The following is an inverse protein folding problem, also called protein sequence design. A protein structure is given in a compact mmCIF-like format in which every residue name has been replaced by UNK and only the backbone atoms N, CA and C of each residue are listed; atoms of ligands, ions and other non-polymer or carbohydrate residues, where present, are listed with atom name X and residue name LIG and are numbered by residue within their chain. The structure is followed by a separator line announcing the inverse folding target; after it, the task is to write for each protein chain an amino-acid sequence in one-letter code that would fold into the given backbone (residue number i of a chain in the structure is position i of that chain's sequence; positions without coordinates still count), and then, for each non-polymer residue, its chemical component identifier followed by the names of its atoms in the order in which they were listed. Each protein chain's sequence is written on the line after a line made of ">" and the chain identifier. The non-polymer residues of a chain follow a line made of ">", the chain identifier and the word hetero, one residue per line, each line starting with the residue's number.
data_IF_084046980618
#
_entry.id   IF_084046980618
#
_cell.length_a   1.000
_cell.length_b   1.000
_cell.length_c   1.000
_cell.angle_alpha   90.00
_cell.angle_beta   90.00
_cell.angle_gamma   90.00
#
_symmetry.space_group_name_H-M   'P 1'
#
loop_
_entity.id
_entity.type
_entity.pdbx_description
1 polymer ?
#
# COMPACT_ATOMS: atom_id res chain seq x y z
N UNK A 1 12.51 12.37 -9.48
CA UNK A 1 11.34 12.33 -10.39
C UNK A 1 10.10 12.89 -10.05
N UNK A 2 9.27 13.67 -10.36
CA UNK A 2 7.85 13.60 -10.11
C UNK A 2 6.83 11.87 -10.60
N UNK A 3 6.07 11.70 -9.53
CA UNK A 3 5.59 10.88 -9.92
C UNK A 3 4.36 10.75 -11.10
N UNK A 4 3.92 11.96 -11.98
CA UNK A 4 3.46 11.64 -13.57
C UNK A 4 4.57 11.19 -14.08
N UNK A 5 5.59 11.55 -13.87
CA UNK A 5 7.03 11.15 -14.62
C UNK A 5 7.32 9.80 -15.02
N UNK A 6 7.09 9.63 -13.38
CA UNK A 6 7.87 7.97 -12.95
C UNK A 6 6.40 7.22 -13.90
N UNK A 7 5.35 7.51 -13.35
CA UNK A 7 4.01 6.35 -13.75
C UNK A 7 3.99 6.68 -15.68
N UNK A 8 3.98 7.78 -16.23
CA UNK A 8 3.62 7.82 -17.49
C UNK A 8 4.79 6.67 -18.58
N UNK A 9 5.98 6.36 -17.53
CA UNK A 9 6.85 5.64 -18.06
C UNK A 9 6.49 4.18 -18.46
N UNK A 10 5.68 3.58 -16.89
CA UNK A 10 5.38 2.52 -17.28
C UNK A 10 3.92 2.06 -18.25
N UNK A 11 4.27 0.77 -18.87
CA UNK A 11 3.65 0.32 -19.79
C UNK A 11 2.51 -0.91 -19.17
N UNK A 12 1.44 -0.72 -19.65
CA UNK A 12 0.28 -1.40 -19.21
C UNK A 12 0.39 -2.63 -20.69
N UNK A 13 -0.31 -3.87 -20.12
CA UNK A 13 -0.22 -4.97 -21.22
C UNK A 13 -0.86 -5.01 -22.03
N UNK A 14 -1.92 -3.64 -22.71
CA UNK A 14 -2.11 -3.60 -24.38
C UNK A 14 -0.77 -3.31 -25.06
N UNK A 15 0.21 -3.05 -24.60
CA UNK A 15 1.38 -3.15 -25.01
C UNK A 15 2.45 -4.59 -25.20
N UNK A 16 1.50 -5.10 -24.67
CA UNK A 16 2.32 -6.45 -24.75
C UNK A 16 2.66 -6.90 -23.19
N UNK A 17 3.95 -7.33 -22.44
CA UNK A 17 4.54 -7.46 -21.15
C UNK A 17 4.36 -5.84 -20.02
N UNK A 18 3.30 -5.63 -19.86
CA UNK A 18 3.27 -4.40 -18.76
C UNK A 18 3.18 -4.77 -17.87
N UNK A 19 3.66 -4.00 -17.21
CA UNK A 19 3.73 -3.89 -15.50
C UNK A 19 2.44 -3.46 -14.92
N UNK A 20 2.05 -3.01 -15.47
CA UNK A 20 0.27 -2.97 -14.79
C UNK A 20 -0.62 -3.28 -15.80
N UNK A 21 -1.80 -3.82 -15.42
CA UNK A 21 -3.09 -3.97 -16.32
C UNK A 21 -3.58 -2.74 -17.23
N UNK A 22 -3.77 -1.74 -16.73
CA UNK A 22 -3.92 -0.05 -17.16
C UNK A 22 -3.53 0.89 -16.75
N UNK A 23 -2.60 1.48 -18.15
CA UNK A 23 -2.43 3.04 -17.27
C UNK A 23 -2.76 4.43 -18.41
N UNK A 24 -3.24 4.82 -18.07
CA UNK A 24 -3.99 6.17 -19.22
C UNK A 24 -4.63 7.27 -18.40
N UNK A 25 -5.61 7.78 -19.14
CA UNK A 25 -6.93 8.82 -18.68
C UNK A 25 -7.87 7.98 -17.46
N UNK A 26 -7.90 8.65 -16.54
CA UNK A 26 -8.88 8.00 -15.73
C UNK A 26 -10.43 8.04 -16.51
N UNK A 27 -11.17 8.69 -17.72
CA UNK A 27 -11.99 8.66 -18.07
C UNK A 27 -12.12 7.21 -19.00
N UNK A 28 -11.12 7.17 -19.69
CA UNK A 28 -10.49 5.74 -20.62
C UNK A 28 -11.55 4.44 -19.65
N UNK A 29 -10.36 4.63 -18.71
CA UNK A 29 -10.46 3.54 -17.76
C UNK A 29 -11.99 3.29 -17.56
N UNK A 30 -12.95 4.39 -16.92
CA UNK A 30 -14.67 4.09 -16.74
C UNK A 30 -15.09 3.80 -17.60
N UNK A 31 -15.36 4.39 -18.77
CA UNK A 31 -15.46 3.40 -20.22
C UNK A 31 -15.28 2.02 -20.48
N UNK A 32 -14.48 1.76 -20.15
CA UNK A 32 -13.47 0.20 -19.92
C UNK A 32 -14.21 -0.60 -19.46
N UNK A 33 -14.98 -0.50 -17.63
CA UNK A 33 -15.01 -0.63 -16.71
C UNK A 33 -16.41 -1.30 -16.65
N UNK A 34 -16.99 -2.39 -16.66
CA UNK A 34 -18.41 -2.61 -16.30
C UNK A 34 -19.11 -2.05 -15.76
N UNK A 35 -20.48 -1.65 -15.61
CA UNK A 35 -21.51 -0.43 -15.25
C UNK A 35 -21.78 -0.81 -13.81
N UNK A 36 -21.58 -1.91 -13.51
CA UNK A 36 -21.70 -2.65 -11.67
C UNK A 36 -20.16 -2.82 -11.02
N UNK A 37 -19.11 -2.26 -11.65
CA UNK A 37 -18.14 -2.28 -11.06
C UNK A 37 -18.46 -1.48 -9.90
N UNK A 38 -17.48 -2.22 -8.33
CA UNK A 38 -17.75 -1.16 -7.61
C UNK A 38 -17.22 -0.10 -7.05
N UNK A 39 -16.10 0.22 -7.31
CA UNK A 39 -15.62 1.58 -7.77
C UNK A 39 -16.06 2.80 -8.92
N UNK A 40 -16.82 1.97 -9.88
CA UNK A 40 -16.92 2.71 -10.90
C UNK A 40 -17.20 4.70 -10.67
N UNK A 41 -18.26 4.82 -9.30
CA UNK A 41 -18.95 5.87 -8.90
C UNK A 41 -18.20 6.63 -8.58
N UNK A 42 -17.36 6.21 -7.65
CA UNK A 42 -15.98 6.52 -7.05
C UNK A 42 -15.08 7.34 -8.16
N UNK A 43 -14.50 6.63 -8.80
CA UNK A 43 -13.98 7.07 -10.14
C UNK A 43 -14.14 8.27 -10.81
N UNK A 44 -15.55 7.87 -11.15
CA UNK A 44 -16.68 9.50 -11.76
C UNK A 44 -17.02 10.57 -10.89
N UNK A 45 -16.94 10.50 -9.67
CA UNK A 45 -16.25 11.34 -8.63
C UNK A 45 -15.46 12.09 -9.42
N UNK A 46 -14.51 11.73 -8.99
CA UNK A 46 -12.67 11.84 -9.09
C UNK A 46 -12.81 12.40 -10.35
N UNK A 47 -13.23 11.86 -11.53
CA UNK A 47 -13.10 12.53 -12.94
C UNK A 47 -13.44 14.13 -12.75
N UNK A 48 -14.50 14.41 -12.53
CA UNK A 48 -15.35 15.51 -11.85
C UNK A 48 -14.65 16.74 -11.43
N UNK A 49 -13.63 16.22 -10.65
CA UNK A 49 -12.81 16.96 -9.78
C UNK A 49 -11.62 17.35 -10.76
N UNK A 50 -11.21 16.70 -11.60
CA UNK A 50 -10.13 17.46 -12.98
C UNK A 50 -10.22 16.32 -13.87
N UNK A 51 -10.57 16.63 -15.21
CA UNK A 51 -10.45 15.52 -16.46
C UNK A 51 -9.75 15.54 -16.66
N UNK A 52 -7.93 15.54 -16.06
CA UNK A 52 -6.97 15.48 -16.99
C UNK A 52 -6.16 13.91 -15.72
N UNK A 53 -7.09 13.60 -14.68
CA UNK A 53 -6.42 12.72 -13.69
C UNK A 53 -6.38 11.58 -14.51
N UNK A 54 -5.41 10.73 -14.03
CA UNK A 54 -4.57 9.74 -14.96
C UNK A 54 -4.95 8.13 -13.82
N UNK A 55 -5.05 7.12 -14.04
CA UNK A 55 -5.05 5.75 -13.16
C UNK A 55 -4.26 4.85 -13.81
N UNK A 56 -3.23 3.96 -12.98
CA UNK A 56 -2.34 3.21 -12.82
C UNK A 56 -3.29 2.19 -12.24
N UNK A 57 -3.33 0.80 -12.78
CA UNK A 57 -4.42 -0.18 -12.42
C UNK A 57 -3.28 -1.56 -11.99
N UNK A 58 -3.61 -2.12 -11.08
CA UNK A 58 -2.76 -3.16 -10.98
C UNK A 58 -0.95 -3.56 -11.22
N UNK A 59 -0.32 -1.86 -10.71
CA UNK A 59 0.98 -1.91 -10.85
C UNK A 59 1.71 -3.04 -10.11
N UNK A 60 2.39 -4.39 -10.85
CA UNK A 60 3.24 -4.89 -10.44
C UNK A 60 4.78 -4.43 -9.61
N UNK A 61 5.12 -4.68 -8.48
CA UNK A 61 6.25 -4.10 -8.20
C UNK A 61 6.76 -5.27 -6.95
N UNK A 62 8.15 -5.09 -6.85
CA UNK A 62 9.04 -6.01 -5.55
C UNK A 62 9.05 -5.79 -4.51
N UNK A 63 9.51 -5.88 -3.80
CA UNK A 63 10.02 -6.00 -2.30
C UNK A 63 11.49 -5.71 -2.12
N UNK A 64 12.24 -4.51 -1.71
CA UNK A 64 13.17 -4.60 -1.04
C UNK A 64 13.61 -5.62 -0.63
N UNK A 65 14.35 -6.67 -1.31
CA UNK A 65 14.99 -7.94 -0.88
C UNK A 65 16.25 -7.54 -0.02
N UNK A 66 16.89 -6.13 -0.09
CA UNK A 66 18.20 -5.46 0.70
C UNK A 66 17.23 -5.71 2.50
N UNK A 67 16.03 -5.37 2.36
CA UNK A 67 15.41 -4.99 4.03
C UNK A 67 15.49 -6.79 4.47
N UNK A 68 15.25 -7.54 3.93
CA UNK A 68 14.86 -8.85 4.35
C UNK A 68 16.15 -9.13 4.69
N UNK A 69 17.39 -9.04 3.78
CA UNK A 69 18.58 -9.71 3.81
C UNK A 69 19.46 -8.90 5.33
N UNK A 70 19.12 -7.54 4.84
CA UNK A 70 19.58 -7.16 6.36
C UNK A 70 18.80 -7.03 8.03
N UNK A 71 17.86 -8.26 7.82
CA UNK A 71 17.27 -8.41 8.92
C UNK A 71 16.58 -7.36 9.52
N UNK A 72 16.19 -6.18 8.60
CA UNK A 72 15.22 -4.75 9.04
C UNK A 72 13.67 -5.46 9.39
N UNK A 73 13.12 -6.25 8.36
CA UNK A 73 12.08 -7.06 8.21
C UNK A 73 12.48 -8.56 8.16
N UNK A 74 12.16 -9.18 9.28
CA UNK A 74 12.45 -10.53 9.19
C UNK A 74 11.33 -11.64 8.93
N UNK A 75 11.56 -11.47 7.70
CA UNK A 75 10.30 -12.84 7.14
C UNK A 75 10.98 -13.18 5.86
N UNK A 76 11.44 -14.22 6.17
CA UNK A 76 12.17 -14.62 4.80
C UNK A 76 11.56 -15.13 3.40
N UNK A 77 10.21 -15.91 3.75
CA UNK A 77 9.33 -16.24 3.00
C UNK A 77 8.97 -15.61 1.99
N UNK A 78 9.29 -13.99 2.34
CA UNK A 78 8.98 -12.56 1.42
C UNK A 78 10.10 -12.73 0.10
N UNK A 79 11.00 -13.49 0.44
CA UNK A 79 12.07 -13.54 -0.89
C UNK A 79 11.68 -14.83 -2.00
N UNK A 80 10.42 -15.49 -1.74
CA UNK A 80 9.98 -16.17 -2.94
C UNK A 80 8.88 -15.69 -3.29
N UNK A 81 8.69 -14.82 -3.18
CA UNK A 81 7.74 -14.26 -4.23
C UNK A 81 8.16 -13.94 -5.50
N UNK A 82 7.76 -14.32 -6.72
CA UNK A 82 7.42 -13.69 -8.57
C UNK A 82 8.00 -12.54 -8.52
N UNK A 83 8.98 -12.18 -9.13
CA UNK A 83 9.19 -10.81 -9.80
C UNK A 83 7.70 -10.19 -10.00
N UNK A 84 7.52 -8.64 -9.21
CA UNK A 84 6.04 -7.95 -9.85
C UNK A 84 5.10 -8.51 -8.73
N UNK A 85 5.35 -9.41 -8.38
CA UNK A 85 4.09 -10.31 -7.93
C UNK A 85 3.14 -9.20 -7.21
N UNK A 86 3.53 -8.26 -6.21
CA UNK A 86 2.68 -7.47 -5.25
C UNK A 86 2.23 -6.36 -5.95
N UNK A 87 0.80 -6.43 -6.01
CA UNK A 87 0.07 -5.50 -6.64
C UNK A 87 -0.27 -4.13 -5.87
N UNK A 88 -0.04 -2.85 -6.68
CA UNK A 88 -0.51 -1.91 -6.14
C UNK A 88 -2.22 -1.56 -7.15
N UNK A 89 -3.35 -1.56 -6.35
CA UNK A 89 -4.29 -1.62 -6.97
C UNK A 89 -4.43 -0.71 -8.04
N UNK A 90 -4.49 0.64 -7.63
CA UNK A 90 -4.96 1.83 -7.97
C UNK A 90 -4.02 3.10 -7.81
N UNK A 91 -3.58 3.30 -8.54
CA UNK A 91 -2.73 5.00 -7.92
C UNK A 91 -3.81 6.04 -9.10
N UNK A 92 -4.71 6.80 -8.75
CA UNK A 92 -4.78 7.83 -9.24
C UNK A 92 -3.52 8.80 -9.41
N UNK A 93 -3.55 10.03 -10.20
CA UNK A 93 -2.20 10.67 -10.76
C UNK A 93 -2.56 11.91 -11.18
N UNK A 94 -2.21 13.11 -11.40
CA UNK A 94 -2.34 14.52 -12.21
C UNK A 94 -1.53 15.49 -11.74
N UNK A 95 -2.03 16.59 -12.12
CA UNK A 95 -1.21 17.95 -11.95
C UNK A 95 -2.35 18.70 -11.30
N UNK A 96 -1.97 19.42 -9.56
CA UNK A 96 -2.99 20.58 -9.61
C UNK A 96 -2.71 21.58 -10.67
N UNK A 97 -3.34 22.64 -10.39
CA UNK A 97 -3.82 24.25 -10.81
C UNK A 97 -2.13 24.98 -11.02
N UNK A 98 -1.20 24.81 -9.92
CA UNK A 98 -0.19 25.47 -9.90
C UNK A 98 1.25 24.42 -10.97
N UNK A 99 0.80 23.03 -11.39
CA UNK A 99 1.86 22.37 -12.15
C UNK A 99 2.07 21.07 -10.54
N UNK A 100 2.12 21.45 -9.66
CA UNK A 100 2.56 20.48 -8.94
C UNK A 100 2.11 19.28 -8.94
N UNK A 101 2.72 17.94 -9.37
CA UNK A 101 2.39 16.47 -9.09
C UNK A 101 1.48 16.19 -8.42
N UNK A 102 0.37 15.05 -8.40
CA UNK A 102 -0.49 14.47 -7.41
C UNK A 102 -0.97 12.91 -7.44
N UNK A 103 -0.79 12.56 -6.28
CA UNK A 103 -1.33 10.97 -6.52
C UNK A 103 -1.95 10.35 -5.16
N UNK A 104 -2.83 9.61 -5.34
CA UNK A 104 -3.33 8.75 -4.44
C UNK A 104 -3.76 7.47 -4.75
N UNK A 105 -2.70 6.81 -4.00
CA UNK A 105 -3.07 4.88 -3.77
C UNK A 105 -4.38 4.63 -3.36
N UNK A 106 -5.43 3.82 -3.87
CA UNK A 106 -6.64 3.28 -3.62
C UNK A 106 -6.18 1.79 -3.44
N UNK A 107 -6.94 1.24 -2.16
CA UNK A 107 -6.55 -0.22 -1.95
C UNK A 107 -8.04 -0.37 -1.93
N UNK A 108 -8.77 -1.22 -2.34
CA UNK A 108 -10.15 -1.76 -2.85
C UNK A 108 -10.48 -2.57 -1.65
N UNK A 109 -10.31 -2.48 -0.18
CA UNK A 109 -10.78 -2.83 0.68
C UNK A 109 -11.29 -1.73 1.76
N UNK A 110 -12.16 -2.52 2.99
CA UNK A 110 -12.77 -1.59 3.92
C UNK A 110 -11.27 -0.97 4.71
N UNK A 111 -11.43 -0.31 6.17
CA UNK A 111 -10.72 -0.17 6.87
C UNK A 111 -9.77 -1.06 7.44
N UNK A 112 -9.86 -2.42 7.37
CA UNK A 112 -8.91 -3.33 7.69
C UNK A 112 -7.79 -3.83 7.16
N UNK A 113 -8.22 -3.25 5.99
CA UNK A 113 -6.82 -3.16 4.94
C UNK A 113 -6.16 -2.04 5.00
N UNK A 114 -6.34 -1.27 5.67
CA UNK A 114 -5.39 0.20 5.56
C UNK A 114 -3.99 -0.06 5.99
N UNK A 115 -3.20 -0.97 6.84
CA UNK A 115 -1.99 -1.30 7.15
C UNK A 115 -1.46 -1.83 5.66
N UNK A 116 -2.46 -2.71 4.93
CA UNK A 116 -1.72 -3.20 3.36
C UNK A 116 -1.73 -2.23 2.61
N UNK A 117 -2.77 -1.22 2.41
CA UNK A 117 -2.48 -0.18 2.03
C UNK A 117 -1.26 1.05 1.81
N UNK A 118 -0.98 1.31 3.35
CA UNK A 118 0.30 1.82 3.65
C UNK A 118 1.50 0.97 3.79
N UNK A 119 1.65 -0.57 3.43
CA UNK A 119 2.56 -1.48 3.58
C UNK A 119 3.23 -1.20 2.01
N UNK A 120 2.46 -0.88 0.97
CA UNK A 120 2.34 -0.94 -0.14
C UNK A 120 3.14 0.39 -0.64
N UNK A 121 2.12 1.27 0.04
CA UNK A 121 2.86 2.95 0.17
C UNK A 121 4.58 2.88 0.17
N UNK A 122 4.69 2.18 1.58
CA UNK A 122 6.24 2.25 1.97
C UNK A 122 6.69 1.17 1.05
N UNK A 123 6.74 0.24 0.80
CA UNK A 123 7.32 -0.77 -0.46
C UNK A 123 7.46 0.34 -1.78
N UNK A 124 6.76 1.18 -2.14
CA UNK A 124 7.04 1.78 -2.85
C UNK A 124 7.60 3.09 -2.97
N UNK A 125 7.74 3.60 -1.61
CA UNK A 125 8.40 5.41 -1.65
C UNK A 125 9.58 5.02 -0.36
N UNK A 126 9.81 3.82 -0.09
CA UNK A 126 11.48 3.55 0.29
C UNK A 126 12.60 3.65 -0.48
N UNK A 127 13.68 3.80 0.33
CA UNK A 127 15.01 3.78 -0.74
C UNK A 127 15.06 2.73 -1.60
N UNK A 128 15.48 2.87 -3.06
CA UNK A 128 15.19 1.92 -3.92
C UNK A 128 13.93 1.83 -4.38
N UNK A 129 12.90 2.30 -4.29
CA UNK A 129 11.25 2.41 -4.67
C UNK A 129 11.43 2.75 -5.62
N UNK A 130 10.49 2.42 -6.49
CA UNK A 130 9.49 2.92 -7.62
C UNK A 130 9.28 4.38 -7.55
N UNK A 131 8.96 4.87 -5.99
CA UNK A 131 8.27 6.41 -5.73
C UNK A 131 8.72 6.96 -4.84
N UNK A 132 10.17 6.49 -4.02
CA UNK A 132 11.03 7.07 -3.63
C UNK A 132 11.06 8.29 -3.64
N UNK A 133 11.56 9.11 -5.32
CA UNK A 133 11.51 10.46 -5.39
C UNK A 133 10.12 11.21 -5.31
N UNK A 134 9.02 10.63 -5.18
CA UNK A 134 7.59 11.05 -5.61
C UNK A 134 7.01 10.99 -4.46
N UNK A 135 7.50 10.16 -2.79
CA UNK A 135 7.02 10.34 -1.43
C UNK A 135 6.38 11.22 -1.08
N UNK A 136 7.16 13.14 -1.42
CA UNK A 136 5.95 13.80 -0.83
C UNK A 136 4.98 14.51 -1.69
N UNK A 137 4.47 13.43 -2.73
CA UNK A 137 3.26 14.09 -3.82
C UNK A 137 2.13 12.60 -3.87
N UNK A 138 2.24 12.12 -3.46
CA UNK A 138 1.69 10.25 -2.87
C UNK A 138 0.93 10.46 -1.60
N UNK A 139 -1.02 10.27 -1.43
CA UNK A 139 -0.95 9.93 0.38
C UNK A 139 -1.54 8.60 -0.48
N UNK A 140 -1.63 7.73 0.51
CA UNK A 140 -2.34 6.10 0.74
C UNK A 140 -3.08 6.21 1.33
N UNK A 141 -4.52 5.48 0.85
CA UNK A 141 -5.77 5.21 2.00
C UNK A 141 -6.47 3.94 1.29
N UNK A 142 -7.30 3.78 1.93
CA UNK A 142 -8.54 2.82 1.57
C UNK A 142 -9.38 3.08 1.05
N UNK A 143 -11.00 2.26 0.38
CA UNK A 143 -12.03 3.05 -0.48
C UNK A 143 -13.19 2.83 0.77
N UNK A 144 -12.86 2.60 2.10
CA UNK A 144 -13.45 2.26 2.74
C UNK A 144 -14.50 3.60 2.90
N UNK A 145 -14.50 4.69 2.84
CA UNK A 145 -15.04 5.92 2.46
C UNK A 145 -15.10 6.83 1.40
N UNK A 146 -15.70 6.41 0.14
CA UNK A 146 -15.45 6.97 -1.14
C UNK A 146 -15.95 8.74 -0.87
N UNK A 147 -16.31 8.84 -0.13
CA UNK A 147 -16.26 10.19 0.38
C UNK A 147 -15.12 11.28 0.79
N UNK A 148 -14.34 10.60 1.77
CA UNK A 148 -12.84 11.27 2.20
C UNK A 148 -11.64 10.60 1.36
N UNK A 149 -12.12 9.68 0.23
CA UNK A 149 -11.42 9.68 -1.22
C UNK A 149 -11.02 10.78 -2.49
N UNK A 150 -12.90 11.05 -2.58
CA UNK A 150 -13.19 12.65 -2.90
C UNK A 150 -11.98 14.11 -2.47
N UNK A 151 -12.64 14.12 -1.40
CA UNK A 151 -11.95 14.97 -0.39
C UNK A 151 -10.73 14.95 -0.42
N UNK A 152 -9.92 13.81 -0.43
CA UNK A 152 -8.10 13.90 -0.28
C UNK A 152 -8.09 14.10 -1.45
N UNK A 153 -7.80 13.94 -2.58
CA UNK A 153 -7.85 14.50 -4.57
C UNK A 153 -8.16 16.02 -4.19
N UNK A 154 -9.47 16.37 -3.90
CA UNK A 154 -9.38 17.88 -3.96
C UNK A 154 -8.59 18.62 -3.14
N UNK A 155 -8.56 17.99 -1.91
CA UNK A 155 -7.27 18.86 -1.20
C UNK A 155 -6.39 18.75 -1.98
N UNK A 156 -5.29 17.59 -2.24
CA UNK A 156 -4.22 17.56 -3.26
C UNK A 156 -3.96 18.32 -4.45
N UNK A 157 -5.44 18.42 -5.40
CA UNK A 157 -5.54 19.05 -6.42
C UNK A 157 -5.68 20.51 -6.50
N UNK A 158 -6.61 21.32 -5.15
CA UNK A 158 -6.52 22.61 -4.45
C UNK A 158 -4.93 23.15 -3.78
N UNK A 159 -4.30 22.45 -3.40
CA UNK A 159 -2.93 22.31 -2.75
C UNK A 159 -3.48 23.39 -1.05
N UNK A 160 -4.66 23.09 -0.95
CA UNK A 160 -5.06 23.69 0.39
C UNK A 160 -4.57 22.86 1.75
N UNK A 161 -3.86 21.98 1.29
CA UNK A 161 -2.84 21.08 2.44
C UNK A 161 -2.03 20.17 1.80
N UNK A 162 -0.37 20.27 2.73
CA UNK A 162 0.59 19.27 2.35
C UNK A 162 0.09 18.09 2.21
N UNK A 163 0.68 17.61 1.55
CA UNK A 163 0.61 15.49 1.55
C UNK A 163 0.57 14.93 2.43
N UNK A 164 2.10 15.25 3.29
CA UNK A 164 1.95 14.74 4.46
C UNK A 164 1.39 15.09 5.66
N UNK A 165 0.38 15.95 5.95
CA UNK A 165 -0.49 16.46 6.44
C UNK A 165 -2.03 15.70 6.37
N UNK A 166 -2.15 15.65 5.11
CA UNK A 166 -3.04 14.84 4.79
C UNK A 166 -3.08 12.97 4.99
N UNK A 167 -2.05 12.95 4.99
CA UNK A 167 -1.61 11.64 5.18
C UNK A 167 -1.51 11.30 6.97
N UNK A 168 -1.39 12.28 7.44
CA UNK A 168 -1.21 12.33 9.23
C UNK A 168 -2.64 11.87 9.58
N UNK A 169 -3.50 12.95 8.91
CA UNK A 169 -4.51 13.10 9.52
C UNK A 169 -5.86 11.66 9.17
N UNK A 170 -5.43 11.24 7.76
CA UNK A 170 -5.72 9.75 7.66
C UNK A 170 -5.08 8.90 8.42
N UNK A 171 -4.22 8.42 9.05
CA UNK A 171 -3.62 7.65 9.31
C UNK A 171 -4.03 8.07 10.89
N UNK A 172 -4.16 9.17 11.40
CA UNK A 172 -4.67 9.43 12.98
C UNK A 172 -6.57 8.89 13.25
N UNK A 173 -6.87 8.89 12.04
CA UNK A 173 -8.45 8.67 12.49
C UNK A 173 -8.50 6.99 12.46
N UNK A 174 -7.88 6.27 11.44
CA UNK A 174 -7.35 5.01 11.75
C UNK A 174 -6.89 4.31 13.38
N UNK A 175 -5.59 4.90 13.17
CA UNK A 175 -5.14 4.47 14.44
C UNK A 175 -4.18 5.83 15.53
N UNK A 176 -5.11 6.38 16.38
CA UNK A 176 -5.15 7.49 17.29
C UNK A 176 -3.77 7.18 18.08
N UNK A 177 -3.33 5.88 17.73
CA UNK A 177 -2.25 5.25 19.02
C UNK A 177 -1.89 4.70 18.56
N UNK A 178 -0.30 3.89 18.93
CA UNK A 178 0.28 3.00 18.38
C UNK A 178 -0.05 1.28 18.69
N UNK A 179 -0.40 1.02 20.07
CA UNK A 179 -1.36 0.14 20.08
C UNK A 179 -2.16 -0.17 19.34
N UNK A 180 -3.13 0.46 18.98
CA UNK A 180 -4.30 0.36 18.27
C UNK A 180 -4.01 -0.38 16.85
N UNK A 181 -2.94 0.24 16.38
CA UNK A 181 -2.41 -0.35 15.45
C UNK A 181 -1.28 -1.25 15.24
N UNK A 182 -1.02 -1.84 15.88
CA UNK A 182 -0.65 -3.37 16.70
C UNK A 182 -1.91 -4.46 17.09
N UNK A 183 -2.74 -3.42 17.08
CA UNK A 183 -4.01 -4.43 17.59
C UNK A 183 -4.40 -5.04 15.90
N UNK A 184 -5.00 -4.00 15.46
CA UNK A 184 -5.39 -4.00 14.09
C UNK A 184 -4.46 -4.98 13.32
N UNK A 185 -2.91 -4.39 13.05
CA UNK A 185 -2.19 -5.84 12.52
C UNK A 185 -2.16 -7.25 12.72
N UNK A 186 -2.28 -7.30 14.12
CA UNK A 186 -2.08 -9.00 14.40
C UNK A 186 -3.37 -9.66 14.50
N UNK A 187 -5.23 -8.49 14.64
CA UNK A 187 -6.07 -9.15 14.25
C UNK A 187 -5.96 -9.53 12.67
N UNK A 188 -5.74 -8.31 11.25
CA UNK A 188 -6.03 -8.96 9.94
C UNK A 188 -4.41 -10.02 9.92
N UNK A 189 -3.68 -9.87 10.67
CA UNK A 189 -3.12 -10.96 10.20
C UNK A 189 -3.25 -12.46 10.69
N UNK A 190 -4.40 -12.60 11.92
CA UNK A 190 -4.96 -13.69 12.57
C UNK A 190 -5.96 -14.08 11.61
N UNK A 191 -6.61 -12.90 10.51
CA UNK A 191 -8.02 -13.62 9.72
C UNK A 191 -7.23 -13.87 8.50
N UNK A 192 -5.78 -13.68 8.30
CA UNK A 192 -5.49 -14.01 6.79
C UNK A 192 -5.32 -15.21 7.11
N UNK A 193 -4.49 -15.70 8.42
CA UNK A 193 -4.11 -17.05 8.81
C UNK A 193 -5.03 -18.15 9.33
N UNK A 194 -6.33 -17.61 9.62
CA UNK A 194 -7.40 -18.86 9.37
C UNK A 194 -7.78 -18.71 7.72
N UNK A 195 -8.23 -17.80 7.20
CA UNK A 195 -8.48 -17.83 5.93
C UNK A 195 -7.61 -18.75 5.07
N UNK A 196 -6.15 -18.76 5.28
CA UNK A 196 -5.32 -19.53 4.41
C UNK A 196 -5.47 -20.90 4.92
N UNK A 197 -5.70 -21.39 6.15
CA UNK A 197 -5.81 -22.79 7.00
C UNK A 197 -7.13 -23.24 6.38
N UNK A 198 -8.45 -22.75 6.04
CA UNK A 198 -9.36 -22.91 5.91
C UNK A 198 -9.84 -23.21 4.42
N UNK A 199 -9.37 -22.32 3.57
CA UNK A 199 -9.45 -22.38 1.90
C UNK A 199 -8.16 -23.05 1.35
N UNK A 200 -7.12 -23.39 1.93
CA UNK A 200 -5.87 -23.91 0.95
C UNK A 200 -6.21 -25.34 1.01
N UNK A 201 -6.19 -26.30 1.85
CA UNK A 201 -6.71 -27.75 1.32
C UNK A 201 -8.02 -27.79 0.46
N UNK A 202 -8.86 -26.95 -0.22
CA UNK A 202 -9.52 -26.61 -0.83
C UNK A 202 -9.42 -26.37 -2.54
N UNK A 203 -8.27 -25.96 -2.73
CA UNK A 203 -7.76 -25.34 -3.61
C UNK A 203 -6.62 -26.19 -4.44
N UNK A 204 -6.59 -26.43 -5.70
CA UNK A 204 -6.11 -27.98 -6.87
C UNK A 204 -4.38 -26.75 -6.67
N UNK A 205 -4.70 -25.42 -7.32
CA UNK A 205 -3.50 -24.61 -7.96
C UNK A 205 -3.10 -23.77 -6.72
N UNK A 206 -2.47 -24.19 -5.56
CA UNK A 206 -1.97 -23.32 -4.19
C UNK A 206 -1.38 -22.39 -4.36
N UNK A 207 -0.47 -22.09 -5.09
CA UNK A 207 0.60 -21.20 -5.23
C UNK A 207 -0.01 -19.72 -5.15
N UNK A 208 -1.04 -19.39 -5.89
CA UNK A 208 -1.47 -18.19 -5.87
C UNK A 208 -2.16 -17.75 -4.38
N UNK A 209 -2.78 -18.68 -3.75
CA UNK A 209 -3.14 -18.25 -2.57
C UNK A 209 -2.19 -17.92 -1.66
N UNK A 210 -1.14 -18.98 -1.73
CA UNK A 210 0.09 -18.41 -0.63
C UNK A 210 1.03 -17.28 -1.18
N UNK A 211 1.75 -16.99 -2.44
CA UNK A 211 2.05 -15.92 -2.45
C UNK A 211 1.25 -14.91 -1.99
N UNK A 212 -0.26 -14.59 -2.51
CA UNK A 212 -0.24 -13.27 -2.00
C UNK A 212 -0.65 -13.41 -0.27
N UNK A 213 -0.98 -14.77 0.59
CA UNK A 213 -0.45 -14.38 1.82
C UNK A 213 0.45 -14.25 2.58
N UNK A 214 1.54 -14.89 1.72
CA UNK A 214 2.45 -13.79 1.91
C UNK A 214 2.92 -12.52 1.93
N UNK A 215 3.04 -12.44 0.54
CA UNK A 215 2.33 -10.33 0.36
C UNK A 215 1.90 -9.78 1.63
N UNK A 216 1.03 -10.28 1.86
CA UNK A 216 -0.13 -9.32 2.94
C UNK A 216 0.86 -9.63 3.93
N UNK A 217 1.52 -10.59 4.53
CA UNK A 217 2.00 -10.38 5.70
C UNK A 217 3.14 -10.12 5.88
N UNK A 218 3.97 -9.56 5.18
CA UNK A 218 5.26 -8.39 4.42
C UNK A 218 4.51 -7.77 4.60
N UNK A 219 3.44 -6.68 3.88
CA UNK A 219 3.03 -5.51 4.29
C UNK A 219 2.68 -5.15 5.69
N UNK A 220 2.25 -5.99 6.06
CA UNK A 220 1.31 -6.04 7.79
C UNK A 220 2.95 -5.45 8.21
N UNK A 221 3.77 -6.07 8.60
CA UNK A 221 5.12 -6.38 9.34
C UNK A 221 6.12 -5.21 8.46
N UNK A 222 6.01 -4.58 7.60
CA UNK A 222 6.24 -3.22 6.64
C UNK A 222 5.29 -2.29 7.24
N UNK A 223 4.43 -2.11 7.34
CA UNK A 223 3.82 -1.21 7.68
C UNK A 223 4.17 -0.72 9.61
N UNK A 224 4.19 -1.92 10.05
CA UNK A 224 3.92 -1.66 11.27
C UNK A 224 5.65 -1.01 12.05
N UNK A 225 6.85 -1.92 10.79
CA UNK A 225 8.29 -1.21 11.47
C UNK A 225 7.94 0.01 11.04
N UNK A 226 7.63 0.66 9.64
CA UNK A 226 8.00 1.87 9.60
C UNK A 226 6.79 2.77 10.20
N UNK A 227 6.00 2.62 10.60
CA UNK A 227 4.44 3.37 11.39
C UNK A 227 5.58 3.68 13.05
N UNK A 228 6.05 2.59 13.61
CA UNK A 228 7.27 2.56 14.65
C UNK A 228 8.26 4.13 14.81
N UNK A 229 9.51 3.17 13.68
CA UNK A 229 10.42 3.91 13.37
C UNK A 229 10.08 6.05 12.76
N UNK A 230 8.60 6.07 12.30
CA UNK A 230 8.50 7.33 12.23
C UNK A 230 7.81 7.74 13.13
N UNK A 231 7.33 7.44 14.27
CA UNK A 231 7.14 7.87 14.96
C UNK A 231 7.94 8.54 16.30
N UNK A 232 8.21 9.89 16.41
CA UNK A 232 9.52 10.62 16.78
C UNK A 232 8.80 10.33 18.72
N UNK A 233 7.44 10.81 19.05
CA UNK A 233 6.90 10.73 20.02
C UNK A 233 7.70 9.27 20.82
N UNK A 234 7.20 8.08 20.07
CA UNK A 234 8.05 6.78 20.54
C UNK A 234 9.09 6.54 20.92
N UNK A 235 10.19 7.02 19.78
CA UNK A 235 11.12 7.60 20.04
C UNK A 235 11.91 8.61 21.05
N UNK A 236 10.75 9.64 21.26
CA UNK A 236 11.63 10.58 22.59
C UNK A 236 10.88 10.23 23.64
N UNK A 237 9.64 9.60 24.14
CA UNK A 237 9.43 9.26 25.31
C UNK A 237 9.44 7.84 25.76
N UNK A 238 9.61 6.91 25.17
CA UNK A 238 9.75 5.35 25.08
C UNK A 238 11.05 4.98 25.19
N UNK A 239 11.65 5.71 23.91
CA UNK A 239 13.31 5.20 23.52
C UNK A 239 13.90 6.14 24.07
N UNK A 240 14.09 6.87 24.83
CA UNK A 240 14.87 8.07 25.31
C UNK A 240 15.64 8.61 24.00
N UNK A 241 15.16 8.74 22.98
CA UNK A 241 15.75 9.53 22.00
C UNK A 241 17.07 8.51 21.49
N UNK A 242 16.84 7.20 21.55
CA UNK A 242 17.64 6.07 20.76
C UNK A 242 17.15 5.45 19.99
N UNK A 243 17.84 5.62 18.85
CA UNK A 243 17.44 5.05 17.66
C UNK A 243 18.10 3.62 17.35
N UNK A 244 18.97 3.24 18.24
CA UNK A 244 19.12 2.00 18.38
C UNK A 244 18.00 0.91 18.96
N UNK A 245 17.72 1.68 20.32
CA UNK A 245 16.60 1.27 20.93
C UNK A 245 15.28 0.96 19.79
N UNK A 246 15.10 2.35 19.99
CA UNK A 246 14.29 2.28 19.11
C UNK A 246 13.62 1.49 17.97
N UNK A 247 15.05 1.20 16.87
CA UNK A 247 15.12 0.54 15.54
C UNK A 247 14.70 -1.43 16.59
N UNK A 248 15.17 -1.26 17.58
CA UNK A 248 15.35 -2.77 18.46
C UNK A 248 13.68 -3.16 18.44
N UNK A 249 13.18 -1.93 19.49
CA UNK A 249 11.60 -2.29 19.45
C UNK A 249 10.59 -2.21 18.21
N UNK A 250 10.87 -1.50 17.24
CA UNK A 250 10.14 -2.18 15.71
C UNK A 250 9.83 -3.11 15.61
N UNK A 251 11.01 -3.59 15.35
CA UNK A 251 11.41 -5.39 14.92
C UNK A 251 10.76 -6.04 15.94
N UNK A 252 11.08 -5.82 17.36
CA UNK A 252 9.98 -6.87 18.12
C UNK A 252 8.73 -6.44 17.41
N UNK A 253 7.98 -5.77 17.29
CA UNK A 253 6.85 -5.37 17.04
C UNK A 253 6.10 -5.83 15.43
N UNK A 254 6.84 -5.57 15.29
CA UNK A 254 6.82 -6.21 13.49
C UNK A 254 6.98 -8.23 13.56
N UNK A 255 8.17 -8.39 14.24
CA UNK A 255 7.54 -10.06 14.43
C UNK A 255 6.68 -10.40 14.98
N UNK A 256 5.85 -9.63 16.23
CA UNK A 256 5.00 -10.40 16.92
C UNK A 256 3.60 -10.78 15.74
N UNK A 257 3.56 -10.22 14.73
CA UNK A 257 2.61 -10.52 13.37
C UNK A 257 2.75 -12.28 12.67
N UNK A 258 1.75 -12.97 13.15
CA UNK A 258 1.73 -14.13 12.78
C UNK A 258 2.03 -14.32 11.52
N UNK A 259 2.02 -16.08 11.01
CA UNK A 259 2.12 -16.18 9.78
C UNK A 259 2.40 -17.65 9.83
N UNK A 260 1.99 -18.34 9.06
CA UNK A 260 2.96 -19.53 8.26
C UNK A 260 3.61 -19.95 7.49
N UNK A 261 4.95 -20.42 7.65
CA UNK A 261 5.89 -20.79 6.78
C UNK A 261 5.51 -21.16 5.21
N UNK A 262 5.76 -20.67 4.33
CA UNK A 262 5.79 -21.04 3.03
C UNK A 262 6.20 -22.58 2.79
N UNK A 263 6.61 -23.60 3.21
CA UNK A 263 6.86 -24.43 4.00
C UNK A 263 5.49 -25.46 3.93
N UNK A 264 4.69 -25.29 5.16
CA UNK A 264 3.70 -25.36 6.02
C UNK A 264 2.37 -25.45 5.44
N UNK A 265 2.68 -23.92 4.55
CA UNK A 265 1.02 -23.92 3.59
C UNK A 265 1.30 -24.71 2.57
N UNK A 266 2.91 -24.84 1.83
CA UNK A 266 2.34 -26.17 1.21
C UNK A 266 1.81 -27.35 1.36
N UNK A 267 1.92 -28.08 2.56
CA UNK A 267 1.40 -28.97 3.31
C UNK A 267 0.08 -28.98 4.22
N UNK A 268 -0.18 -28.10 4.07
CA UNK A 268 -1.79 -28.07 4.51
C UNK A 268 -3.17 -28.92 3.75
#
# INVERSE_FOLDING_TARGET
>A
MPVSDILSNIQDVRKGDGDCQFNGFLEDYIEMIEEDHPLKSLFSQLLEADLNLKICVDLGFDMNKEIISNQIIRYKDASKLPQKYMKCPYIIYGQNAAGNQVGLILYPSGKEDYLIAKGIYYSLTEQGGLLEEARNEVVAMTIENCGQCAEAMERLLNQSTRVGAIQRELDREMYPEFNLLIEHALKRAEEIRINVTEQLPQIQERSEMIYQTIAQWYLLKKSLYVHYMTNKDLLMSVNENNIKKHRYQAKMFADKVPFIAFSEMWRL
#
